data_IF_075526612706
#
_entry.id   IF_075526612706
#
_cell.length_a   1.000
_cell.length_b   1.000
_cell.length_c   1.000
_cell.angle_alpha   90.00
_cell.angle_beta   90.00
_cell.angle_gamma   90.00
#
_symmetry.space_group_name_H-M   'P 1'
#
loop_
_entity.id
_entity.type
_entity.pdbx_description
1 polymer ?
#
# COMPACT_ATOMS: atom_id res chain seq x y z
N UNK A 1 15.55 -13.06 28.58
CA UNK A 1 15.93 -12.06 29.34
C UNK A 1 15.91 -12.04 30.40
N UNK A 2 17.13 -11.33 31.04
CA UNK A 2 16.56 -10.59 32.83
C UNK A 2 15.73 -9.31 32.23
N UNK A 3 15.24 -8.53 32.42
CA UNK A 3 14.53 -7.30 32.26
C UNK A 3 13.36 -7.24 33.29
N UNK A 4 13.30 -5.66 34.18
CA UNK A 4 12.55 -5.48 34.76
C UNK A 4 10.77 -5.61 34.33
N UNK A 5 9.83 -6.37 35.34
CA UNK A 5 8.74 -6.52 34.90
C UNK A 5 8.18 -4.73 34.66
N UNK A 6 8.31 -3.93 34.86
CA UNK A 6 7.65 -2.72 34.65
C UNK A 6 7.95 -2.69 33.21
N UNK A 7 9.12 -2.68 32.44
CA UNK A 7 9.37 -2.47 31.06
C UNK A 7 8.87 -3.44 29.99
N UNK A 8 8.77 -4.63 31.06
CA UNK A 8 8.35 -5.77 30.09
C UNK A 8 6.80 -5.51 30.01
N UNK A 9 5.89 -4.89 30.93
CA UNK A 9 4.48 -4.73 30.70
C UNK A 9 4.24 -3.05 29.82
N UNK A 10 4.81 -2.30 30.06
CA UNK A 10 5.30 -1.39 29.23
C UNK A 10 5.49 -1.94 27.78
N UNK A 11 6.32 -2.53 26.95
CA UNK A 11 6.38 -2.65 25.91
C UNK A 11 4.77 -3.41 25.47
N UNK A 12 4.76 -4.73 26.39
CA UNK A 12 3.36 -5.05 25.98
C UNK A 12 2.02 -4.65 25.48
N UNK A 13 1.60 -3.69 26.71
CA UNK A 13 0.60 -2.44 26.77
C UNK A 13 1.05 -1.41 25.45
N UNK A 14 1.84 -1.30 25.06
CA UNK A 14 2.25 -0.51 23.72
C UNK A 14 1.92 -1.43 22.49
N UNK A 15 2.64 -2.44 22.36
CA UNK A 15 2.24 -3.31 21.14
C UNK A 15 1.02 -3.35 20.90
N UNK A 16 0.25 -3.88 22.24
CA UNK A 16 -1.27 -4.18 22.36
C UNK A 16 -2.19 -2.86 21.57
N UNK A 17 -1.61 -1.71 21.98
CA UNK A 17 -2.39 -0.62 21.68
C UNK A 17 -1.77 -0.49 20.39
N UNK A 18 -0.82 -0.33 19.85
CA UNK A 18 -0.44 -0.17 18.55
C UNK A 18 -0.88 -1.29 17.15
N UNK A 19 -0.63 -2.51 17.99
CA UNK A 19 -0.33 -3.68 16.69
C UNK A 19 0.42 -3.64 16.34
N UNK A 20 1.49 -2.54 16.36
CA UNK A 20 2.71 -2.85 15.55
C UNK A 20 4.01 -2.03 16.43
N UNK A 21 5.18 -2.64 16.15
CA UNK A 21 6.69 -1.81 16.80
C UNK A 21 7.50 -2.11 16.12
N UNK A 22 8.41 -1.21 15.72
CA UNK A 22 9.40 -1.11 15.20
C UNK A 22 10.89 -0.38 15.42
N UNK A 23 11.92 -1.15 15.98
CA UNK A 23 13.02 -1.14 16.43
C UNK A 23 14.31 -1.44 15.63
N UNK A 24 15.00 -0.28 15.62
CA UNK A 24 16.62 -0.28 14.97
C UNK A 24 17.62 -1.08 15.91
N UNK A 25 17.74 -2.17 14.95
CA UNK A 25 18.85 -3.09 15.32
C UNK A 25 20.17 -2.14 15.81
N UNK A 26 19.74 -1.99 17.02
CA UNK A 26 21.06 -1.11 17.68
C UNK A 26 20.83 -1.66 19.09
N UNK A 27 22.01 -2.37 20.01
CA UNK A 27 21.54 -2.78 21.24
C UNK A 27 21.84 -1.91 22.29
N UNK A 28 22.89 -1.06 22.02
CA UNK A 28 23.32 -0.07 22.74
C UNK A 28 22.61 1.02 23.31
N UNK A 29 21.79 1.90 21.91
CA UNK A 29 20.34 2.68 22.16
C UNK A 29 19.70 2.83 23.81
N UNK A 30 20.11 3.40 24.49
CA UNK A 30 19.98 3.63 25.90
C UNK A 30 17.91 3.96 25.81
N UNK A 31 17.67 4.48 24.92
CA UNK A 31 16.18 4.84 24.83
C UNK A 31 15.43 4.27 23.49
N UNK A 32 14.27 4.02 23.70
CA UNK A 32 13.42 3.51 21.77
C UNK A 32 12.73 4.86 21.78
N UNK A 33 12.89 5.14 20.41
CA UNK A 33 11.97 6.55 19.98
C UNK A 33 10.80 6.63 21.01
N UNK A 34 9.83 5.25 20.50
CA UNK A 34 8.92 5.54 21.27
C UNK A 34 8.42 5.37 22.92
N UNK A 35 9.52 4.59 23.23
CA UNK A 35 9.16 4.23 24.71
C UNK A 35 10.46 4.73 25.19
N UNK A 36 10.14 5.74 25.38
CA UNK A 36 11.44 6.91 26.11
C UNK A 36 12.18 6.31 27.41
N UNK A 37 11.22 5.84 28.58
CA UNK A 37 11.44 4.71 29.50
C UNK A 37 12.23 3.80 29.55
N UNK A 38 12.12 3.39 27.90
CA UNK A 38 12.86 1.79 27.99
C UNK A 38 13.84 1.46 27.36
N UNK A 39 15.05 1.20 27.46
CA UNK A 39 16.15 0.90 26.73
C UNK A 39 15.70 -0.37 25.19
N UNK A 40 16.21 0.09 24.18
CA UNK A 40 15.63 -0.68 22.95
C UNK A 40 16.26 -1.85 22.89
N UNK A 41 17.53 -2.42 23.65
CA UNK A 41 17.81 -4.00 23.80
C UNK A 41 16.30 -4.74 24.63
N UNK A 42 15.64 -3.89 25.24
CA UNK A 42 14.76 -4.73 26.13
C UNK A 42 13.72 -5.02 25.33
N UNK A 43 13.38 -3.75 24.35
CA UNK A 43 12.23 -4.38 23.35
C UNK A 43 12.77 -5.44 21.95
N UNK A 44 13.84 -5.47 21.78
CA UNK A 44 14.53 -6.45 20.87
C UNK A 44 14.43 -7.51 21.71
N UNK A 45 14.78 -7.71 22.60
CA UNK A 45 14.55 -8.92 23.17
C UNK A 45 13.55 -9.87 23.99
N UNK A 46 12.11 -8.53 24.40
CA UNK A 46 11.00 -9.00 24.56
C UNK A 46 10.60 -9.27 23.21
N UNK A 47 10.44 -8.52 21.94
CA UNK A 47 10.05 -9.03 20.87
C UNK A 47 10.35 -10.61 20.06
N UNK A 48 11.49 -10.51 20.55
CA UNK A 48 12.17 -11.99 19.98
C UNK A 48 11.82 -13.04 20.79
N UNK A 49 11.63 -12.48 21.79
CA UNK A 49 10.81 -14.13 22.87
C UNK A 49 9.27 -14.31 22.52
N UNK A 50 8.78 -13.16 21.94
CA UNK A 50 7.02 -13.33 21.42
C UNK A 50 7.11 -13.88 19.88
N UNK A 51 8.08 -13.13 19.13
CA UNK A 51 8.05 -14.22 18.05
C UNK A 51 8.54 -15.46 17.75
N UNK A 52 9.50 -15.87 18.98
CA UNK A 52 9.82 -17.88 19.23
C UNK A 52 8.29 -18.18 19.29
N UNK A 53 7.86 -17.44 19.80
CA UNK A 53 6.19 -18.27 20.40
C UNK A 53 5.21 -17.98 19.02
N UNK A 54 5.36 -17.41 18.04
CA UNK A 54 4.29 -17.31 17.25
C UNK A 54 3.38 -16.34 17.55
N UNK A 55 3.58 -15.16 18.29
CA UNK A 55 2.66 -14.36 18.83
C UNK A 55 2.79 -13.04 17.94
N UNK A 56 3.59 -13.05 17.34
CA UNK A 56 4.19 -12.02 16.28
C UNK A 56 4.72 -12.47 15.35
N UNK A 57 4.65 -11.45 14.34
CA UNK A 57 5.51 -11.68 12.68
C UNK A 57 6.37 -10.56 12.74
N UNK A 58 7.55 -11.22 12.43
CA UNK A 58 9.14 -10.49 12.61
C UNK A 58 9.24 -10.07 10.63
N UNK A 59 9.69 -8.94 10.47
CA UNK A 59 9.98 -8.73 9.01
C UNK A 59 11.51 -7.41 9.45
N UNK A 60 12.29 -8.22 8.85
CA UNK A 60 13.43 -7.33 9.24
C UNK A 60 14.08 -7.12 7.83
N UNK A 61 14.31 -5.09 7.88
CA UNK A 61 14.85 -4.99 6.72
C UNK A 61 15.44 -3.68 7.09
N UNK A 62 16.70 -3.04 6.48
CA UNK A 62 17.57 -1.97 6.61
C UNK A 62 18.04 -1.66 7.71
N UNK A 63 18.39 -2.74 8.77
CA UNK A 63 18.63 -2.64 9.93
C UNK A 63 17.32 -2.71 10.96
N UNK A 64 16.60 -2.60 10.78
CA UNK A 64 15.12 -2.45 11.54
C UNK A 64 14.47 -3.77 10.93
N UNK A 65 13.57 -3.96 12.51
CA UNK A 65 12.73 -5.00 13.14
C UNK A 65 11.47 -4.51 12.86
N UNK A 66 10.24 -4.97 12.15
CA UNK A 66 9.14 -4.45 12.18
C UNK A 66 8.26 -5.91 12.53
N UNK A 67 7.33 -5.77 13.35
CA UNK A 67 6.75 -6.60 14.00
C UNK A 67 5.79 -6.17 13.89
N UNK A 68 4.47 -7.30 13.63
CA UNK A 68 3.00 -7.21 13.57
C UNK A 68 2.51 -8.43 14.68
N UNK A 69 1.63 -7.77 14.96
CA UNK A 69 1.15 -8.77 16.38
C UNK A 69 -0.05 -9.82 15.60
N UNK A 70 0.25 -10.81 15.94
CA UNK A 70 -1.14 -11.57 15.37
C UNK A 70 -1.87 -12.08 16.07
N UNK A 71 -2.97 -12.64 15.24
CA UNK A 71 -4.64 -13.19 16.36
C UNK A 71 -3.91 -14.00 17.66
N UNK A 72 -3.38 -14.82 17.44
CA UNK A 72 -2.90 -15.50 18.96
C UNK A 72 -2.05 -14.71 19.77
N UNK A 73 -1.61 -13.61 19.48
CA UNK A 73 -0.68 -12.79 20.09
C UNK A 73 -1.76 -11.49 20.55
N UNK A 74 -2.52 -11.26 20.29
CA UNK A 74 -3.82 -10.65 20.71
C UNK A 74 -4.12 -11.07 21.73
N UNK A 75 -4.57 -12.37 21.93
CA UNK A 75 -5.33 -13.31 23.01
C UNK A 75 -4.45 -13.42 24.35
N UNK A 76 -3.34 -13.74 23.70
CA UNK A 76 -2.07 -14.12 24.90
C UNK A 76 -1.70 -12.40 25.77
N UNK A 77 -1.76 -11.63 25.36
CA UNK A 77 -0.77 -10.46 25.39
C UNK A 77 -2.67 -9.82 26.08
N UNK A 78 -4.14 -10.34 26.11
CA UNK A 78 -5.27 -9.59 26.50
C UNK A 78 -4.97 -10.75 28.02
N UNK A 79 -4.51 -11.92 27.75
CA UNK A 79 -4.93 -12.82 29.25
C UNK A 79 -4.23 -12.05 29.99
N UNK A 80 -2.56 -11.87 29.41
CA UNK A 80 -1.18 -11.23 30.91
C UNK A 80 -1.41 -10.30 30.89
N UNK A 81 -2.44 -9.24 30.85
CA UNK A 81 -2.28 -7.43 30.81
C UNK A 81 -3.76 -7.74 31.92
N UNK A 82 -5.17 -8.45 31.49
CA UNK A 82 -5.56 -8.74 32.18
C UNK A 82 -6.98 -7.43 31.50
N UNK A 83 -6.68 -7.39 30.42
CA UNK A 83 -7.38 -6.36 30.12
C UNK A 83 -8.89 -7.12 28.99
N UNK A 84 -10.13 -6.39 29.22
CA UNK A 84 -11.33 -6.81 28.91
C UNK A 84 -11.20 -7.50 27.15
N UNK A 85 -12.16 -7.83 26.49
CA UNK A 85 -12.55 -8.30 25.14
C UNK A 85 -12.58 -7.50 24.44
N UNK A 86 -13.07 -6.25 24.80
CA UNK A 86 -13.72 -4.88 24.07
C UNK A 86 -12.62 -4.44 23.54
N UNK A 87 -11.20 -4.33 24.47
CA UNK A 87 -10.17 -3.90 23.69
C UNK A 87 -9.15 -4.70 22.90
N UNK A 88 -9.12 -3.98 21.24
CA UNK A 88 -8.45 -4.06 19.93
C UNK A 88 -7.63 -3.31 19.51
N UNK A 89 -6.67 -3.56 19.22
CA UNK A 89 -5.42 -3.02 18.94
C UNK A 89 -6.27 -1.77 17.65
N UNK A 90 -5.13 -0.77 17.84
CA UNK A 90 -5.64 0.01 16.87
C UNK A 90 -5.60 -0.71 15.01
N UNK A 91 -4.99 -1.36 14.44
CA UNK A 91 -5.02 -2.21 13.46
C UNK A 91 -6.13 -2.68 13.16
N UNK A 92 -6.57 -2.79 14.14
CA UNK A 92 -8.10 -3.70 13.91
C UNK A 92 -9.01 -2.19 13.94
N UNK A 93 -9.12 -1.35 14.50
CA UNK A 93 -10.09 -0.37 14.83
C UNK A 93 -10.84 0.45 13.31
N UNK A 94 -11.71 0.29 12.54
CA UNK A 94 -11.98 0.77 11.22
C UNK A 94 -12.12 2.14 11.47
N UNK A 95 -11.22 2.98 10.68
CA UNK A 95 -11.12 4.33 10.60
C UNK A 95 -12.24 4.67 9.87
N UNK A 96 -12.25 5.75 11.01
CA UNK A 96 -13.73 6.73 10.68
C UNK A 96 -13.38 6.98 9.19
N UNK A 97 -14.48 7.10 8.34
CA UNK A 97 -13.97 7.67 6.71
C UNK A 97 -14.98 9.05 7.04
N UNK A 98 -13.86 9.51 7.06
CA UNK A 98 -14.07 11.41 6.54
C UNK A 98 -14.59 10.93 5.60
N UNK A 99 -16.33 11.18 5.23
CA UNK A 99 -16.79 11.48 3.60
C UNK A 99 -16.77 12.36 3.20
N UNK A 100 -15.36 13.08 2.71
CA UNK A 100 -14.69 13.87 1.95
C UNK A 100 -16.06 14.33 0.97
N UNK A 101 -17.07 14.42 1.40
CA UNK A 101 -17.73 15.02 0.22
C UNK A 101 -17.20 15.62 -1.05
N UNK A 102 -16.85 14.88 -2.07
CA UNK A 102 -16.44 15.55 -3.43
C UNK A 102 -17.72 15.94 -3.96
N UNK A 103 -17.72 17.34 -4.13
CA UNK A 103 -18.62 17.67 -5.06
C UNK A 103 -18.94 16.74 -6.18
N UNK A 104 -19.61 16.05 -6.23
CA UNK A 104 -19.99 15.20 -7.66
C UNK A 104 -20.37 16.42 -8.38
N UNK A 105 -20.36 16.66 -9.95
CA UNK A 105 -20.67 17.59 -10.79
C UNK A 105 -22.30 17.28 -10.55
N UNK A 106 -23.00 17.96 -10.77
CA UNK A 106 -24.32 17.43 -10.72
C UNK A 106 -24.45 17.56 -12.65
N UNK A 107 -25.14 16.56 -12.81
CA UNK A 107 -25.56 16.28 -14.31
C UNK A 107 -27.10 16.92 -14.59
N UNK A 108 -26.94 18.22 -14.86
CA UNK A 108 -28.42 18.85 -15.33
C UNK A 108 -29.00 20.19 -14.95
N UNK A 109 -28.97 21.36 -15.62
CA UNK A 109 -30.02 22.22 -15.32
C UNK A 109 -29.68 23.10 -16.48
N UNK A 110 -30.58 24.33 -16.61
CA UNK A 110 -30.70 23.93 -17.67
C UNK A 110 -30.23 25.59 -19.05
N UNK A 111 -30.46 25.17 -20.10
CA UNK A 111 -29.86 26.67 -21.05
C UNK A 111 -30.20 27.41 -20.91
N UNK A 112 -29.26 28.61 -21.05
CA UNK A 112 -29.68 29.82 -21.19
C UNK A 112 -28.66 30.84 -22.24
N UNK A 113 -29.04 31.77 -23.09
CA UNK A 113 -28.46 31.72 -24.66
C UNK A 113 -27.58 32.88 -24.08
N UNK A 114 -25.96 32.54 -24.62
CA UNK A 114 -25.32 33.37 -25.06
C UNK A 114 -23.54 33.37 -25.71
N UNK A 115 -23.00 33.43 -26.59
CA UNK A 115 -22.09 33.43 -27.15
C UNK A 115 -21.13 32.94 -27.61
N UNK A 116 -21.17 32.28 -28.51
CA UNK A 116 -20.38 31.67 -29.30
C UNK A 116 -19.30 32.17 -29.95
N UNK A 117 -17.59 31.97 -29.14
CA UNK A 117 -16.53 32.37 -29.27
C UNK A 117 -15.69 31.07 -29.31
N UNK A 118 -15.19 30.38 -30.29
CA UNK A 118 -14.22 30.20 -30.66
C UNK A 118 -13.64 28.99 -29.49
N UNK A 119 -13.84 27.71 -29.67
CA UNK A 119 -12.91 26.35 -29.51
C UNK A 119 -13.26 25.07 -29.77
N UNK A 120 -14.45 24.87 -30.75
CA UNK A 120 -14.67 23.72 -31.13
C UNK A 120 -14.79 22.91 -32.31
N UNK A 121 -14.42 23.56 -32.98
CA UNK A 121 -13.98 22.96 -34.35
C UNK A 121 -13.00 21.94 -34.66
N UNK A 122 -11.97 22.34 -34.19
CA UNK A 122 -10.54 21.02 -34.53
C UNK A 122 -11.15 19.95 -33.81
N UNK A 123 -11.74 19.58 -33.14
CA UNK A 123 -11.76 18.13 -32.30
C UNK A 123 -12.82 17.09 -32.82
N UNK A 124 -13.52 17.85 -33.74
CA UNK A 124 -14.38 17.43 -34.66
C UNK A 124 -14.19 16.94 -35.91
N UNK A 125 -13.49 17.00 -36.42
CA UNK A 125 -12.41 17.20 -37.86
C UNK A 125 -12.35 15.48 -37.55
N UNK A 126 -11.30 15.93 -36.53
CA UNK A 126 -10.45 14.41 -36.56
C UNK A 126 -11.04 13.02 -36.32
N UNK A 127 -12.39 13.08 -36.09
CA UNK A 127 -13.06 12.15 -36.04
C UNK A 127 -13.88 10.89 -37.24
N UNK A 128 -13.94 12.46 -38.36
CA UNK A 128 -14.97 11.80 -39.43
C UNK A 128 -13.57 11.55 -40.61
N UNK A 129 -12.56 10.62 -40.67
CA UNK A 129 -12.09 10.31 -41.92
C UNK A 129 -13.55 9.74 -43.18
N UNK A 130 -13.16 10.70 -44.49
CA UNK A 130 -14.43 10.30 -45.12
C UNK A 130 -12.80 10.01 -46.20
N UNK A 131 -12.97 8.76 -47.24
CA UNK A 131 -12.09 7.77 -47.73
C UNK A 131 -12.66 9.04 -49.38
N UNK A 132 -11.54 8.69 -49.92
CA UNK A 132 -11.87 9.41 -51.59
C UNK A 132 -10.38 10.52 -51.74
N UNK A 133 -9.88 9.77 -52.62
CA UNK A 133 -9.29 10.27 -54.21
C UNK A 133 -7.77 11.02 -54.04
N UNK A 134 -7.06 10.20 -53.89
CA UNK A 134 -5.88 10.18 -55.04
C UNK A 134 -4.80 11.30 -55.05
N UNK A 135 -3.87 10.80 -55.91
CA UNK A 135 -2.75 11.63 -56.45
C UNK A 135 -0.99 11.81 -55.30
N UNK A 136 -0.32 10.95 -55.67
CA UNK A 136 1.09 10.65 -55.51
C UNK A 136 1.74 12.30 -54.93
N UNK A 137 2.34 12.14 -54.16
CA UNK A 137 3.80 12.81 -53.53
C UNK A 137 4.58 11.90 -53.16
N UNK A 138 5.89 11.53 -53.79
CA UNK A 138 7.01 10.72 -53.37
C UNK A 138 7.95 11.44 -52.54
N UNK A 139 8.64 10.77 -51.29
CA UNK A 139 9.84 10.97 -50.63
C UNK A 139 9.78 10.56 -49.80
N UNK A 140 10.29 9.52 -49.22
CA UNK A 140 11.15 9.02 -49.21
C UNK A 140 12.30 9.82 -47.82
N UNK A 141 11.81 9.59 -46.70
CA UNK A 141 13.47 9.90 -45.83
C UNK A 141 13.29 8.83 -44.55
N UNK A 142 13.79 8.10 -43.71
CA UNK A 142 13.41 7.64 -42.69
C UNK A 142 12.99 6.26 -42.30
N UNK A 143 14.17 5.40 -41.77
CA UNK A 143 14.48 3.88 -41.42
C UNK A 143 13.23 3.53 -40.93
N UNK A 144 12.12 2.27 -41.70
CA UNK A 144 11.04 1.89 -41.44
C UNK A 144 10.06 1.05 -42.61
N UNK A 145 9.99 1.54 -43.56
CA UNK A 145 9.52 1.43 -44.44
C UNK A 145 9.46 0.49 -45.18
N UNK A 146 9.19 -0.66 -44.94
CA UNK A 146 9.28 -1.78 -45.67
C UNK A 146 8.47 -3.22 -44.96
N UNK A 147 7.92 -3.56 -45.81
CA UNK A 147 6.58 -4.53 -45.48
C UNK A 147 6.89 -5.11 -44.76
N UNK A 148 6.78 -5.80 -43.46
CA UNK A 148 7.19 -7.33 -42.94
C UNK A 148 6.06 -8.26 -43.56
N UNK A 149 6.05 -9.04 -44.57
CA UNK A 149 5.70 -10.17 -44.61
C UNK A 149 4.83 -11.36 -43.47
N UNK A 150 4.32 -11.74 -43.00
CA UNK A 150 4.00 -12.40 -41.67
C UNK A 150 3.71 -14.04 -42.34
N UNK A 151 4.85 -14.56 -42.84
CA UNK A 151 4.41 -15.79 -43.39
C UNK A 151 4.05 -17.00 -42.66
N UNK A 152 3.02 -17.64 -42.26
CA UNK A 152 2.65 -18.69 -41.12
C UNK A 152 2.70 -20.08 -41.58
N UNK A 153 2.75 -20.64 -39.88
CA UNK A 153 2.17 -21.87 -39.73
C UNK A 153 2.66 -23.37 -40.37
N UNK A 154 3.70 -24.15 -38.89
CA UNK A 154 3.64 -24.97 -38.88
C UNK A 154 3.39 -25.61 -37.54
N UNK A 155 2.80 -26.57 -36.76
CA UNK A 155 1.66 -27.53 -37.01
C UNK A 155 1.82 -28.78 -35.96
N UNK A 156 1.39 -28.74 -35.04
CA UNK A 156 0.74 -29.67 -34.29
C UNK A 156 1.72 -30.34 -33.22
N UNK A 157 1.17 -30.72 -32.35
CA UNK A 157 2.17 -32.24 -31.05
C UNK A 157 0.86 -32.10 -30.04
N UNK A 158 0.03 -33.33 -29.59
CA UNK A 158 -0.48 -33.51 -28.79
C UNK A 158 -0.21 -33.54 -27.39
N UNK A 159 -1.17 -33.12 -26.63
CA UNK A 159 -1.14 -34.02 -25.00
C UNK A 159 -1.18 -35.05 -25.04
N UNK A 160 -0.86 -35.95 -23.87
CA UNK A 160 -0.99 -36.73 -23.18
C UNK A 160 -0.48 -36.16 -21.62
#
# INVERSE_FOLDING_TARGET
>A
MFMPKAHRVAIYEYLFKEGVIVAKKDFHAQKHPELESIPNLHVIKAMQSLHSRGLVKEQFAWRHYYWYLTNEGIEELRSYLHLPPEIVPSTLKRPARSETVRPRPAVGGPRGPGDATKTGEDRSAYRRAPGGSGVDKKGDVGPGAGEVEFRGGFGRGSRN
#
